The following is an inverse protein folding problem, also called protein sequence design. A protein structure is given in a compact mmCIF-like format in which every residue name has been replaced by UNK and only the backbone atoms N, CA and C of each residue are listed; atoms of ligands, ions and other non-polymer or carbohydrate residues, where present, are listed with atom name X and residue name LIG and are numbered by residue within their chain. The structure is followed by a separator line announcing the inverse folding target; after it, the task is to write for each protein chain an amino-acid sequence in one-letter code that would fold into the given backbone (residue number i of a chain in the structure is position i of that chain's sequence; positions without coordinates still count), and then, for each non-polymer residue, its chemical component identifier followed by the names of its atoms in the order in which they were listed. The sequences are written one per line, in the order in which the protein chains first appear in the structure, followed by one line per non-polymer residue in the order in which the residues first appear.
data_IF_147727799307
#
_entry.id   IF_147727799307
#
_cell.length_a   1.000
_cell.length_b   1.000
_cell.length_c   1.000
_cell.angle_alpha   90.00
_cell.angle_beta   90.00
_cell.angle_gamma   90.00
#
_symmetry.space_group_name_H-M   'P 1'
#
loop_
_entity.id
_entity.type
_entity.pdbx_description
1 polymer ?
#
# COMPACT_ATOMS: atom_id res chain seq x y z
N UNK A 1 -2.97 -10.20 6.25
CA UNK A 1 -4.05 -10.57 4.83
C UNK A 1 -5.10 -10.38 4.97
N UNK A 2 -5.83 -11.44 5.68
CA UNK A 2 -7.20 -11.76 5.20
C UNK A 2 -8.51 -10.40 5.12
N UNK A 3 -8.02 -9.61 6.18
CA UNK A 3 -8.86 -8.37 6.44
C UNK A 3 -9.22 -7.26 5.42
N UNK A 4 -8.60 -6.90 4.64
CA UNK A 4 -7.93 -5.74 3.65
C UNK A 4 -8.95 -6.38 2.00
N UNK A 5 -9.01 -7.51 1.96
CA UNK A 5 -10.00 -8.30 1.16
C UNK A 5 -11.56 -7.11 0.65
N UNK A 6 -12.04 -7.08 1.97
CA UNK A 6 -13.45 -6.76 1.46
C UNK A 6 -13.41 -5.29 1.08
N UNK A 7 -12.38 -4.62 1.74
CA UNK A 7 -11.84 -3.00 1.91
C UNK A 7 -11.64 -2.69 -0.12
N UNK A 8 -10.90 -3.61 -0.06
CA UNK A 8 -10.23 -3.23 -1.79
C UNK A 8 -11.30 -3.84 -2.76
N UNK A 9 -11.91 -4.72 -1.77
CA UNK A 9 -13.11 -5.19 -3.57
C UNK A 9 -14.95 -4.09 -2.86
N UNK A 10 -14.53 -3.15 -2.36
CA UNK A 10 -15.50 -2.08 -2.14
C UNK A 10 -14.36 -0.82 -2.60
N UNK A 11 -13.76 -0.61 -2.67
CA UNK A 11 -13.06 0.47 -3.34
C UNK A 11 -12.81 0.78 -4.70
N UNK A 12 -12.71 -0.80 -5.41
CA UNK A 12 -12.80 -1.31 -7.01
C UNK A 12 -14.44 -0.81 -7.45
N UNK A 13 -15.24 -1.58 -6.37
CA UNK A 13 -16.83 -1.22 -6.94
C UNK A 13 -17.36 -0.22 -6.69
N UNK A 14 -16.51 0.59 -6.29
CA UNK A 14 -16.94 2.48 -5.97
C UNK A 14 -15.74 3.31 -7.17
N UNK A 15 -15.60 2.46 -7.69
CA UNK A 15 -14.81 2.59 -9.27
C UNK A 15 -14.07 4.17 -9.10
N UNK A 16 -13.59 4.51 -8.17
CA UNK A 16 -13.15 6.55 -8.20
C UNK A 16 -11.42 6.11 -7.98
N UNK A 17 -10.80 4.94 -7.64
CA UNK A 17 -9.53 4.66 -7.30
C UNK A 17 -8.27 3.87 -7.83
N UNK A 18 -7.34 4.14 -8.67
CA UNK A 18 -6.46 3.09 -8.83
C UNK A 18 -5.99 2.49 -7.38
N UNK A 19 -6.07 1.13 -7.66
CA UNK A 19 -5.59 0.56 -6.65
C UNK A 19 -3.72 -0.19 -6.48
N UNK A 20 -3.01 0.48 -6.31
CA UNK A 20 -1.96 0.01 -5.82
C UNK A 20 -1.15 -0.46 -4.84
N UNK A 21 -1.71 -2.47 -5.21
CA UNK A 21 -1.10 -3.23 -3.73
C UNK A 21 0.23 -3.16 -3.55
N UNK A 22 0.88 -3.04 -2.58
CA UNK A 22 2.31 -3.21 -2.27
C UNK A 22 2.45 -4.39 -1.49
N UNK A 23 3.56 -5.34 -1.55
CA UNK A 23 3.98 -6.21 -0.27
C UNK A 23 5.51 -6.41 0.35
N UNK A 24 5.70 -6.35 1.46
CA UNK A 24 7.44 -6.51 1.89
C UNK A 24 7.97 -7.66 1.43
N UNK A 25 6.94 -8.97 1.04
CA UNK A 25 7.62 -10.29 1.14
C UNK A 25 7.11 -10.94 -0.22
N UNK A 26 8.40 -12.20 -0.39
CA UNK A 26 7.70 -13.07 -1.82
C UNK A 26 6.42 -13.72 -1.42
N UNK A 27 5.74 -14.43 -0.74
CA UNK A 27 5.17 -15.10 -0.22
C UNK A 27 3.53 -13.90 0.05
N UNK A 28 3.97 -13.12 0.35
CA UNK A 28 2.90 -11.86 0.42
C UNK A 28 2.25 -11.54 -1.11
N UNK A 29 3.74 -10.93 -1.60
CA UNK A 29 3.24 -10.68 -3.57
C UNK A 29 2.53 -12.08 -4.35
N UNK A 30 2.90 -13.17 -4.01
CA UNK A 30 1.75 -14.12 -4.37
C UNK A 30 0.83 -14.44 -4.08
N UNK A 31 0.47 -14.13 -2.66
CA UNK A 31 -0.98 -14.05 -2.16
C UNK A 31 -1.31 -12.99 -2.37
N UNK A 32 -1.26 -11.70 -2.71
CA UNK A 32 -1.65 -11.04 -3.50
C UNK A 32 -2.16 -10.61 -5.15
N UNK A 33 -1.59 -11.37 -6.40
CA UNK A 33 -1.45 -12.04 -7.01
C UNK A 33 -2.82 -12.91 -7.10
N UNK A 34 -2.58 -14.16 -6.61
CA UNK A 34 -3.38 -14.97 -6.62
C UNK A 34 -4.82 -14.67 -5.72
N UNK A 35 -5.00 -13.54 -5.16
CA UNK A 35 -6.03 -13.55 -3.97
C UNK A 35 -6.59 -11.56 -4.60
N UNK A 36 -6.18 -10.71 -5.06
CA UNK A 36 -5.93 -9.52 -5.68
C UNK A 36 -5.79 -9.06 -6.74
N UNK A 37 -5.61 -9.73 -7.72
CA UNK A 37 -5.59 -9.82 -9.52
C UNK A 37 -6.79 -9.34 -10.01
N UNK A 38 -7.54 -9.25 -9.48
CA UNK A 38 -8.80 -8.89 -10.11
C UNK A 38 -9.59 -7.64 -9.51
N UNK A 39 -8.69 -6.87 -8.18
CA UNK A 39 -9.36 -5.91 -7.82
C UNK A 39 -7.87 -4.72 -7.48
N UNK A 40 -6.86 -5.38 -7.90
CA UNK A 40 -5.72 -4.43 -7.50
C UNK A 40 -5.19 -3.95 -9.02
N UNK A 41 -5.02 -2.63 -9.34
CA UNK A 41 -4.42 -1.89 -11.12
C UNK A 41 -3.11 -2.41 -10.80
N UNK A 42 -2.10 -2.58 -9.95
CA UNK A 42 -1.12 -3.16 -9.51
C UNK A 42 -0.49 -3.65 -8.51
N UNK A 43 0.44 -4.99 -8.68
CA UNK A 43 0.68 -5.47 -7.69
C UNK A 43 2.13 -5.35 -7.89
N UNK A 44 2.94 -4.96 -6.48
CA UNK A 44 4.61 -4.98 -6.66
C UNK A 44 4.84 -5.04 -5.35
N UNK A 45 6.52 -4.95 -5.08
CA UNK A 45 7.36 -5.67 -3.89
C UNK A 45 7.28 -3.91 -3.27
N UNK A 46 7.26 -3.90 -2.01
CA UNK A 46 7.39 -2.34 -1.34
C UNK A 46 8.62 -1.87 -1.26
N UNK A 47 8.88 -0.52 -1.87
CA UNK A 47 10.39 -0.06 -1.79
C UNK A 47 10.95 -0.51 -0.50
N UNK A 48 12.24 -0.74 -0.57
CA UNK A 48 12.34 -0.78 0.82
C UNK A 48 12.90 0.79 1.76
N UNK A 49 12.63 0.81 3.37
CA UNK A 49 12.38 2.31 3.74
C UNK A 49 13.95 2.64 3.61
N UNK A 50 14.57 2.56 2.21
CA UNK A 50 15.63 4.07 2.48
C UNK A 50 14.98 5.04 1.50
N UNK A 51 15.95 6.18 2.22
CA UNK A 51 15.30 7.21 1.68
C UNK A 51 15.20 7.51 0.15
N UNK A 52 16.02 7.07 -0.85
CA UNK A 52 16.09 7.46 -2.17
C UNK A 52 15.23 6.41 -2.58
N UNK A 53 15.21 5.29 -2.64
CA UNK A 53 13.97 3.95 -3.18
C UNK A 53 12.65 4.59 -2.38
N UNK A 54 12.49 5.27 -1.19
CA UNK A 54 11.46 6.07 -0.94
C UNK A 54 10.46 6.96 -1.26
N UNK A 55 11.94 7.86 -1.50
CA UNK A 55 11.49 8.82 -2.44
C UNK A 55 11.04 8.86 -4.00
N UNK A 56 12.02 7.75 -4.26
CA UNK A 56 11.44 7.57 -6.02
C UNK A 56 10.40 7.08 -6.13
N UNK A 57 9.89 5.98 -5.37
CA UNK A 57 8.63 5.26 -5.58
C UNK A 57 7.12 6.34 -5.55
N UNK A 58 7.63 7.40 -4.28
CA UNK A 58 6.26 8.42 -4.09
C UNK A 58 6.59 9.20 -4.91
N UNK A 59 7.98 9.59 -5.38
CA UNK A 59 7.46 10.57 -6.79
C UNK A 59 6.84 10.05 -8.00
N UNK A 60 7.22 8.52 -8.22
CA UNK A 60 6.32 7.93 -9.89
C UNK A 60 4.78 7.98 -9.42
N UNK A 61 4.24 7.59 -8.10
CA UNK A 61 3.03 6.89 -7.76
C UNK A 61 2.44 7.89 -7.90
N UNK A 62 3.20 9.12 -6.50
CA UNK A 62 2.33 9.59 -6.60
C UNK A 62 0.43 9.36 -5.96
N UNK A 63 0.83 9.00 -4.88
CA UNK A 63 -0.32 8.57 -4.25
C UNK A 63 -1.40 9.53 -3.43
N UNK A 64 -2.81 9.22 -3.70
CA UNK A 64 -3.97 10.75 -3.02
C UNK A 64 -4.23 10.24 -1.18
N UNK A 65 -3.47 8.45 -1.17
CA UNK A 65 -3.97 7.77 0.02
C UNK A 65 -3.41 6.86 0.48
N UNK A 66 -2.47 6.91 1.80
CA UNK A 66 -1.90 5.26 1.88
C UNK A 66 -2.42 4.32 3.16
N UNK A 67 -2.78 3.38 2.83
CA UNK A 67 -3.18 2.22 3.92
C UNK A 67 -2.42 1.38 3.94
N UNK A 68 -1.95 0.99 5.75
CA UNK A 68 -0.54 0.35 6.09
C UNK A 68 -1.63 -0.47 6.94
N UNK A 69 -1.19 -1.38 7.17
CA UNK A 69 -1.62 -2.91 7.54
C UNK A 69 -0.55 -3.67 8.41
N UNK A 70 -1.45 -4.24 9.64
CA UNK A 70 -0.57 -5.08 10.66
C UNK A 70 0.79 -4.79 10.86
N UNK A 71 1.15 -3.78 11.02
CA UNK A 71 2.20 -2.86 11.79
C UNK A 71 2.80 -2.81 11.00
N UNK A 72 2.48 -2.66 9.79
CA UNK A 72 3.84 -1.79 8.12
C UNK A 72 4.04 -0.02 8.62
N UNK A 73 4.71 -0.08 9.93
CA UNK A 73 5.20 1.36 10.51
C UNK A 73 6.22 1.66 9.79
N UNK A 74 6.73 1.84 8.82
CA UNK A 74 7.79 2.54 7.83
C UNK A 74 8.26 4.11 8.10
N UNK A 75 9.27 4.47 9.18
CA UNK A 75 9.41 5.56 9.53
C UNK A 75 9.40 6.51 8.06
N UNK A 76 10.61 5.84 7.08
CA UNK A 76 10.95 6.73 6.23
C UNK A 76 9.78 7.06 5.39
N UNK A 77 8.76 5.80 4.82
CA UNK A 77 7.34 5.98 4.05
C UNK A 77 6.75 6.80 4.88
N UNK A 78 6.28 7.20 6.25
CA UNK A 78 5.29 8.17 6.69
C UNK A 78 5.88 9.71 6.69
N UNK A 79 7.64 9.78 6.60
CA UNK A 79 7.89 10.70 6.73
C UNK A 79 7.79 11.53 5.36
N UNK A 80 7.20 10.52 4.04
CA UNK A 80 7.16 10.83 2.65
C UNK A 80 6.00 10.99 2.54
N UNK A 81 4.76 10.88 3.32
CA UNK A 81 3.62 11.05 3.38
C UNK A 81 3.40 12.27 3.51
N UNK A 82 3.87 12.23 4.66
CA UNK A 82 3.97 13.53 5.72
C UNK A 82 4.30 15.06 5.00
N UNK A 83 5.42 14.78 4.63
CA UNK A 83 6.17 16.03 3.79
C UNK A 83 5.38 16.15 2.49
N UNK A 84 4.30 15.20 1.62
CA UNK A 84 3.72 15.29 0.74
C UNK A 84 2.21 15.71 0.97
N UNK A 85 1.70 15.68 2.16
CA UNK A 85 0.52 16.34 2.32
C UNK A 85 -0.59 14.74 2.19
N UNK A 86 0.01 13.42 2.39
CA UNK A 86 -1.15 12.37 1.86
C UNK A 86 -1.08 11.98 2.93
N UNK A 87 -2.95 11.27 3.29
CA UNK A 87 -3.03 11.26 4.59
C UNK A 87 -2.82 9.31 4.43
N UNK A 88 -2.00 9.24 5.42
CA UNK A 88 -1.84 7.52 6.28
C UNK A 88 -2.87 7.16 6.88
N UNK A 89 -3.26 5.84 6.89
CA UNK A 89 -4.06 5.24 7.41
C UNK A 89 -3.90 3.91 7.77
N UNK A 90 -3.93 3.52 9.14
CA UNK A 90 -3.41 2.39 9.76
C UNK A 90 -4.35 1.32 9.92
N UNK A 91 -4.56 -0.03 9.10
CA UNK A 91 -5.57 -1.01 10.06
C UNK A 91 -4.96 -2.07 10.09
N UNK A 92 -5.85 -2.65 11.19
CA UNK A 92 -5.15 -3.82 12.07
C UNK A 92 -3.81 -3.82 12.75
N UNK A 93 -3.17 -2.38 12.88
CA UNK A 93 -2.19 -1.98 13.87
C UNK A 93 -2.29 -2.85 15.19
N UNK A 94 -1.06 -3.62 15.49
CA UNK A 94 -1.42 -3.79 16.64
C UNK A 94 0.13 -3.22 17.17
N UNK A 95 -0.15 -2.04 17.86
CA UNK A 95 1.06 -1.70 19.20
C UNK A 95 1.29 -1.77 19.83
#
# INVERSE_FOLDING_TARGET
MEAIGPLLRQLKAAGKAEIILTTTTSTGYRLALDRYADVADRIGIFPTDLWPCSALAWSRIRPDAVILVEGELWPEHLAQARARGVPAYLINGRI
#
